data_IF_244315666355
#
_entry.id   IF_244315666355
#
_cell.length_a   1.000
_cell.length_b   1.000
_cell.length_c   1.000
_cell.angle_alpha   90.00
_cell.angle_beta   90.00
_cell.angle_gamma   90.00
#
_symmetry.space_group_name_H-M   'P 1'
#
loop_
_entity.id
_entity.type
_entity.pdbx_description
1 polymer ?
#
# COMPACT_ATOMS: atom_id res chain seq x y z
N UNK A 1 -19.70 2.36 32.09
CA UNK A 1 -19.95 1.25 32.55
C UNK A 1 -18.65 0.61 32.67
N UNK A 2 -17.77 0.12 33.74
CA UNK A 2 -16.18 -0.19 33.46
C UNK A 2 -16.05 -1.67 32.65
N UNK A 3 -15.40 -1.75 31.54
CA UNK A 3 -15.12 -2.72 30.78
C UNK A 3 -13.62 -3.29 31.48
N UNK A 4 -14.43 -4.04 32.51
CA UNK A 4 -13.14 -4.99 33.04
C UNK A 4 -13.02 -5.91 32.43
N UNK A 5 -11.98 -5.66 31.45
CA UNK A 5 -11.27 -6.94 30.87
C UNK A 5 -10.73 -8.61 31.81
N UNK A 6 -11.39 -9.62 32.02
CA UNK A 6 -10.80 -10.48 33.11
C UNK A 6 -10.00 -11.85 32.45
N UNK A 7 -8.85 -12.09 32.87
CA UNK A 7 -8.32 -12.70 32.35
C UNK A 7 -8.72 -14.66 32.98
N UNK A 8 -8.62 -15.33 32.08
CA UNK A 8 -9.28 -16.27 32.29
C UNK A 8 -8.32 -18.10 31.73
N UNK A 9 -8.52 -19.08 31.89
CA UNK A 9 -8.59 -20.10 31.35
C UNK A 9 -9.69 -20.29 30.61
N UNK A 10 -10.06 -20.56 29.52
CA UNK A 10 -10.90 -21.26 28.83
C UNK A 10 -10.75 -22.38 27.77
N UNK A 11 -11.84 -23.30 27.80
CA UNK A 11 -11.96 -24.72 27.06
C UNK A 11 -12.12 -24.24 25.92
N UNK A 12 -11.33 -24.19 24.66
CA UNK A 12 -10.94 -24.06 23.12
C UNK A 12 -11.82 -24.75 22.65
N UNK A 13 -12.26 -25.91 22.90
CA UNK A 13 -13.90 -26.11 22.33
C UNK A 13 -15.36 -25.36 22.66
N UNK A 14 -14.97 -24.42 23.40
CA UNK A 14 -16.08 -23.07 23.65
C UNK A 14 -15.78 -22.06 22.64
N UNK A 15 -14.32 -22.07 22.40
CA UNK A 15 -14.43 -20.60 21.27
C UNK A 15 -14.16 -20.82 19.70
N UNK A 16 -14.90 -19.64 19.17
CA UNK A 16 -15.43 -19.98 17.86
C UNK A 16 -14.21 -18.56 17.07
N UNK A 17 -14.39 -19.03 15.56
CA UNK A 17 -13.39 -17.99 15.17
C UNK A 17 -14.01 -16.67 14.90
N UNK A 18 -13.86 -15.94 14.45
CA UNK A 18 -14.53 -14.36 14.51
C UNK A 18 -14.90 -14.39 12.72
N UNK A 19 -16.04 -14.10 12.42
CA UNK A 19 -16.33 -14.09 11.21
C UNK A 19 -16.00 -13.17 10.19
N UNK A 20 -16.09 -11.79 11.36
CA UNK A 20 -15.35 -10.76 10.92
C UNK A 20 -13.51 -10.53 10.83
N UNK A 21 -13.48 -11.69 11.45
CA UNK A 21 -11.57 -11.44 10.78
C UNK A 21 -11.21 -11.11 9.83
N UNK A 22 -10.26 -9.91 9.87
CA UNK A 22 -9.76 -9.48 8.05
C UNK A 22 -8.45 -11.06 7.77
N UNK A 23 -8.03 -11.30 8.43
CA UNK A 23 -7.06 -12.13 8.38
C UNK A 23 -7.39 -13.57 7.26
N UNK A 24 -7.35 -13.18 5.83
CA UNK A 24 -7.81 -14.34 5.08
C UNK A 24 -6.35 -15.42 5.15
N UNK A 25 -5.47 -14.85 4.94
CA UNK A 25 -4.31 -15.74 4.57
C UNK A 25 -3.33 -16.15 6.01
N UNK A 26 -3.11 -17.27 6.52
CA UNK A 26 -3.12 -18.68 7.10
C UNK A 26 -1.62 -18.38 6.64
N UNK A 27 0.01 -18.43 6.32
CA UNK A 27 0.78 -18.68 5.50
C UNK A 27 1.22 -19.84 6.61
N UNK A 28 1.72 -21.32 5.88
CA UNK A 28 1.51 -22.48 6.77
C UNK A 28 3.34 -22.36 7.37
N UNK A 29 4.40 -21.87 6.65
CA UNK A 29 5.41 -21.88 7.58
C UNK A 29 5.59 -20.57 8.46
N UNK A 30 4.69 -19.91 8.55
CA UNK A 30 4.05 -18.98 9.80
C UNK A 30 3.76 -19.64 10.84
N UNK A 31 2.82 -20.59 10.15
CA UNK A 31 2.14 -21.74 11.54
C UNK A 31 2.65 -22.69 12.02
N UNK A 32 3.66 -23.10 11.39
CA UNK A 32 4.62 -24.40 11.55
C UNK A 32 5.69 -23.42 12.99
N UNK A 33 6.47 -22.14 12.60
CA UNK A 33 6.89 -21.36 13.18
C UNK A 33 6.26 -21.60 15.06
N UNK A 34 5.57 -21.31 14.67
CA UNK A 34 4.63 -20.58 16.05
C UNK A 34 3.90 -22.18 16.84
N UNK A 35 3.87 -23.25 15.84
CA UNK A 35 3.31 -24.68 16.48
C UNK A 35 4.29 -25.16 17.20
N UNK A 36 6.16 -24.99 16.72
CA UNK A 36 7.11 -25.22 17.84
C UNK A 36 7.11 -24.10 18.84
N UNK A 37 6.64 -23.11 18.39
CA UNK A 37 6.83 -22.53 20.03
C UNK A 37 5.65 -22.64 20.94
N UNK A 38 4.78 -22.81 20.63
CA UNK A 38 3.72 -23.20 21.23
C UNK A 38 3.80 -24.85 21.73
N UNK A 39 4.09 -25.57 21.30
CA UNK A 39 4.64 -26.86 22.11
C UNK A 39 5.34 -26.82 23.05
N UNK A 40 6.87 -25.91 22.90
CA UNK A 40 7.89 -25.63 23.66
C UNK A 40 7.27 -24.76 24.85
N UNK A 41 6.83 -23.98 24.85
CA UNK A 41 6.35 -22.93 25.78
C UNK A 41 5.31 -22.95 26.08
N UNK A 42 3.82 -22.88 25.51
CA UNK A 42 2.83 -22.47 25.41
C UNK A 42 2.47 -21.60 25.08
N UNK A 43 1.26 -21.45 25.17
CA UNK A 43 0.47 -20.02 24.64
C UNK A 43 0.94 -18.49 26.03
N UNK A 44 2.17 -17.84 25.32
CA UNK A 44 2.43 -16.69 26.16
C UNK A 44 1.73 -15.53 26.46
N UNK A 45 0.79 -15.55 24.94
CA UNK A 45 0.54 -13.88 24.90
C UNK A 45 -1.41 -14.68 25.28
N UNK A 46 -2.33 -14.10 25.66
CA UNK A 46 -3.59 -14.54 26.10
C UNK A 46 -4.11 -14.43 24.40
N UNK A 47 -5.31 -14.94 24.71
CA UNK A 47 -5.66 -14.69 23.29
C UNK A 47 -7.15 -13.38 23.53
N UNK A 48 -7.63 -12.32 23.08
CA UNK A 48 -8.71 -12.07 22.95
C UNK A 48 -10.48 -12.82 22.62
N UNK A 49 -11.13 -12.70 23.28
CA UNK A 49 -12.69 -12.90 22.84
C UNK A 49 -13.42 -12.40 23.20
N UNK A 50 -15.14 -12.16 23.10
CA UNK A 50 -15.98 -11.47 23.70
C UNK A 50 -17.40 -12.89 23.73
N UNK A 51 -18.01 -12.95 25.23
CA UNK A 51 -18.72 -13.61 25.22
C UNK A 51 -20.25 -13.84 24.34
N UNK A 52 -20.39 -14.65 23.97
CA UNK A 52 -21.45 -14.72 23.03
C UNK A 52 -22.46 -16.25 23.19
N UNK A 53 -23.85 -15.71 24.27
CA UNK A 53 -24.40 -17.18 24.94
C UNK A 53 -23.46 -17.65 25.47
N UNK A 54 -23.25 -19.14 25.53
CA UNK A 54 -22.58 -20.03 26.68
C UNK A 54 -21.11 -20.15 25.75
N UNK A 55 -20.40 -19.86 24.59
CA UNK A 55 -19.72 -20.10 23.89
C UNK A 55 -18.35 -18.21 23.69
N UNK A 56 -17.49 -18.46 23.35
CA UNK A 56 -16.74 -16.90 23.15
C UNK A 56 -16.45 -16.88 21.92
N UNK A 57 -16.40 -15.69 20.92
CA UNK A 57 -15.66 -15.39 19.84
C UNK A 57 -14.53 -14.94 20.01
N UNK A 58 -13.76 -15.32 19.15
CA UNK A 58 -12.10 -14.25 19.17
C UNK A 58 -12.13 -12.74 18.12
N UNK A 59 -11.70 -11.90 18.82
CA UNK A 59 -11.43 -11.14 18.69
C UNK A 59 -9.57 -10.70 18.35
N UNK A 60 -9.13 -11.07 18.69
CA UNK A 60 -7.59 -11.27 18.61
C UNK A 60 -7.20 -12.80 18.81
N UNK A 61 -6.08 -13.02 18.17
CA UNK A 61 -5.37 -14.69 18.50
C UNK A 61 -5.76 -15.80 17.72
N UNK A 62 -6.07 -15.71 16.33
CA UNK A 62 -6.67 -16.83 16.00
C UNK A 62 -5.61 -18.14 15.25
N UNK A 63 -4.46 -17.26 15.06
CA UNK A 63 -3.27 -18.14 14.86
C UNK A 63 -2.91 -19.27 15.84
N UNK A 64 -2.78 -18.02 17.49
CA UNK A 64 -2.84 -18.83 18.51
C UNK A 64 -3.97 -20.05 19.05
N UNK A 65 -4.81 -19.32 19.23
CA UNK A 65 -5.96 -20.72 18.91
C UNK A 65 -6.34 -21.79 17.68
N UNK A 66 -5.97 -21.42 16.34
CA UNK A 66 -5.43 -22.71 15.80
C UNK A 66 -5.02 -23.57 15.77
N UNK A 67 -3.16 -23.47 16.21
CA UNK A 67 -2.25 -23.70 16.28
C UNK A 67 -2.89 -24.44 17.84
N UNK A 68 -2.91 -23.94 18.72
CA UNK A 68 -3.44 -24.77 20.30
C UNK A 68 -4.47 -25.82 19.92
N UNK A 69 -5.19 -25.56 19.23
CA UNK A 69 -6.22 -26.51 18.63
C UNK A 69 -5.76 -27.95 17.37
N UNK A 70 -4.48 -27.56 17.05
CA UNK A 70 -3.74 -28.75 16.36
C UNK A 70 -2.99 -29.31 16.87
N UNK A 71 -2.87 -28.65 18.30
CA UNK A 71 -1.77 -29.26 19.27
C UNK A 71 -2.55 -30.01 20.23
N UNK A 72 -4.00 -29.70 20.31
CA UNK A 72 -5.13 -30.64 21.28
C UNK A 72 -4.86 -29.94 22.38
N UNK A 73 -4.08 -28.96 22.30
CA UNK A 73 -4.44 -28.15 23.91
C UNK A 73 -5.99 -28.00 24.68
N UNK A 74 -6.42 -28.45 25.60
CA UNK A 74 -7.56 -28.51 26.48
C UNK A 74 -8.20 -26.71 26.40
N UNK A 75 -6.93 -26.07 27.15
CA UNK A 75 -7.73 -24.83 27.92
C UNK A 75 -6.33 -24.04 27.15
N UNK A 76 -6.99 -22.66 27.16
CA UNK A 76 -6.08 -21.22 26.63
C UNK A 76 -6.02 -20.13 26.94
N UNK A 77 -5.11 -19.82 27.33
CA UNK A 77 -5.39 -18.02 28.51
C UNK A 77 -6.12 -17.40 27.47
N UNK A 78 -7.18 -15.99 28.38
CA UNK A 78 -7.70 -15.46 27.30
C UNK A 78 -8.10 -13.98 28.02
N UNK A 79 -8.35 -13.00 27.45
CA UNK A 79 -9.18 -11.88 28.41
C UNK A 79 -10.73 -11.94 27.57
N UNK A 80 -11.50 -11.96 28.60
CA UNK A 80 -12.76 -11.84 28.10
C UNK A 80 -12.82 -10.47 28.04
N UNK A 81 -14.22 -10.15 27.44
CA UNK A 81 -14.68 -8.66 27.15
C UNK A 81 -16.19 -8.82 27.17
N UNK A 82 -16.90 -7.73 26.99
CA UNK A 82 -18.37 -7.91 26.89
C UNK A 82 -17.93 -7.71 24.79
N UNK A 83 -19.24 -7.99 24.70
CA UNK A 83 -19.72 -8.01 23.24
C UNK A 83 -19.61 -6.76 22.94
N UNK A 84 -18.63 -6.35 21.67
CA UNK A 84 -18.79 -5.52 21.31
C UNK A 84 -20.05 -5.28 20.32
N UNK A 85 -20.20 -3.81 19.25
CA UNK A 85 -21.20 -3.89 18.51
C UNK A 85 -20.31 -4.03 17.11
N UNK A 86 -20.75 -4.40 15.80
CA UNK A 86 -19.94 -4.87 14.46
C UNK A 86 -19.47 -4.08 14.47
N UNK A 87 -19.18 -2.53 14.45
CA UNK A 87 -18.33 -1.04 13.98
C UNK A 87 -17.25 -1.20 15.06
N UNK A 88 -17.41 -1.12 16.45
CA UNK A 88 -16.46 -1.29 17.73
C UNK A 88 -15.36 -3.08 17.16
N UNK A 89 -16.55 -3.52 17.33
CA UNK A 89 -15.69 -5.05 16.84
C UNK A 89 -14.77 -5.21 15.59
N UNK A 90 -14.98 -4.69 14.48
CA UNK A 90 -13.66 -4.43 13.43
C UNK A 90 -13.15 -3.34 13.47
N UNK A 91 -12.99 -2.24 14.39
CA UNK A 91 -12.47 -1.40 14.92
C UNK A 91 -11.30 -1.42 15.18
N UNK A 92 -11.32 -2.52 16.98
CA UNK A 92 -10.77 -3.23 17.42
C UNK A 92 -9.60 -4.00 17.12
N UNK A 93 -9.80 -4.70 16.20
CA UNK A 93 -8.86 -5.48 14.96
C UNK A 93 -8.02 -4.97 14.47
N UNK A 94 -8.75 -3.96 13.48
CA UNK A 94 -7.55 -2.71 12.97
C UNK A 94 -6.68 -2.25 13.93
N UNK A 95 -7.10 -1.56 15.14
CA UNK A 95 -6.13 -1.11 16.26
C UNK A 95 -5.00 -2.30 16.39
N UNK A 96 -5.88 -3.34 17.29
CA UNK A 96 -4.54 -4.32 17.24
C UNK A 96 -4.16 -4.80 16.21
N UNK A 97 -4.11 -4.97 14.82
CA UNK A 97 -3.32 -5.19 13.95
C UNK A 97 -2.70 -4.50 13.31
N UNK A 98 -2.88 -3.22 13.14
CA UNK A 98 -2.90 -2.09 12.07
C UNK A 98 -1.16 -1.50 13.36
N UNK A 99 -0.89 -1.44 14.52
CA UNK A 99 0.07 -0.86 15.43
C UNK A 99 1.73 -2.29 15.27
N UNK A 100 0.97 -3.32 14.89
CA UNK A 100 1.75 -4.41 14.77
C UNK A 100 2.58 -4.99 13.36
N UNK A 101 1.73 -4.21 12.47
CA UNK A 101 2.15 -4.74 10.58
C UNK A 101 2.05 -5.99 10.13
N UNK A 102 0.65 -6.88 11.02
CA UNK A 102 0.31 -8.29 11.07
C UNK A 102 -0.18 -8.61 9.66
N UNK A 103 -0.70 -7.76 9.20
CA UNK A 103 -1.67 -7.69 7.69
C UNK A 103 -0.95 -7.08 6.80
N UNK A 104 -1.66 -8.25 5.61
CA UNK A 104 -1.23 -7.88 4.33
C UNK A 104 -2.26 -6.82 3.83
N UNK A 105 -2.15 -5.62 2.94
CA UNK A 105 -2.77 -4.81 2.78
C UNK A 105 -4.15 -5.21 1.78
N UNK A 106 -4.10 -6.06 1.14
CA UNK A 106 -5.05 -6.46 0.57
C UNK A 106 -6.41 -7.20 1.49
N UNK A 107 -5.54 -7.61 2.65
CA UNK A 107 -6.80 -8.03 4.17
C UNK A 107 -7.30 -6.96 4.75
N UNK A 108 -6.69 -5.79 4.91
CA UNK A 108 -6.88 -4.53 5.55
C UNK A 108 -7.87 -3.99 4.27
N UNK A 109 -7.56 -3.88 2.67
CA UNK A 109 -8.65 -3.56 1.76
C UNK A 109 -10.16 -4.28 2.11
N UNK A 110 -9.86 -5.31 1.54
CA UNK A 110 -11.49 -6.48 1.81
C UNK A 110 -12.28 -5.75 3.13
N UNK A 111 -11.40 -5.64 4.29
CA UNK A 111 -12.85 -5.34 5.56
C UNK A 111 -12.90 -3.26 5.40
N UNK A 112 -11.92 -2.63 5.32
CA UNK A 112 -11.85 -1.41 5.03
C UNK A 112 -13.18 -0.89 4.18
N UNK A 113 -13.71 -1.65 3.42
CA UNK A 113 -14.74 -1.50 3.04
C UNK A 113 -16.26 -1.52 3.54
N UNK A 114 -16.44 -3.12 4.42
CA UNK A 114 -17.13 -2.97 5.53
C UNK A 114 -17.30 -1.81 6.71
N UNK A 115 -15.70 -1.02 6.70
CA UNK A 115 -16.00 -0.32 7.84
C UNK A 115 -16.47 0.95 7.29
N UNK A 116 -16.33 1.28 6.34
CA UNK A 116 -16.81 2.29 5.41
C UNK A 116 -18.65 2.13 5.11
N UNK A 117 -19.25 1.06 5.26
CA UNK A 117 -20.52 0.65 5.18
C UNK A 117 -21.41 0.77 6.44
N UNK A 118 -20.42 0.42 7.57
CA UNK A 118 -20.76 0.99 9.33
C UNK A 118 -20.47 1.99 9.74
N UNK A 119 -19.85 2.50 8.77
CA UNK A 119 -19.66 4.67 9.32
C UNK A 119 -20.64 5.13 8.52
N UNK A 120 -21.22 4.64 7.56
CA UNK A 120 -21.72 5.67 6.61
C UNK A 120 -23.25 5.36 7.09
N UNK A 121 -23.47 4.09 7.76
CA UNK A 121 -24.98 4.22 8.35
C UNK A 121 -24.76 4.84 9.67
N UNK A 122 -23.86 4.62 10.81
CA UNK A 122 -23.35 5.85 11.85
C UNK A 122 -23.34 7.35 11.73
N UNK A 123 -22.48 7.54 10.52
CA UNK A 123 -22.07 9.01 10.18
C UNK A 123 -23.70 9.78 9.27
N UNK A 124 -24.52 8.90 8.36
CA UNK A 124 -25.25 9.65 7.91
C UNK A 124 -24.59 10.10 6.60
N UNK A 125 -23.65 10.04 5.98
CA UNK A 125 -22.82 10.71 4.92
C UNK A 125 -21.62 9.70 4.95
N UNK A 126 -21.33 9.64 3.57
CA UNK A 126 -19.84 9.34 2.81
C UNK A 126 -18.49 9.43 3.62
N UNK A 127 -18.05 8.31 4.94
CA UNK A 127 -17.04 8.83 5.51
C UNK A 127 -15.46 9.42 4.25
N UNK A 128 -14.81 10.16 4.20
CA UNK A 128 -13.51 10.32 3.80
C UNK A 128 -12.46 9.65 4.61
N UNK A 129 -11.47 10.07 3.76
CA UNK A 129 -10.04 9.47 4.16
C UNK A 129 -9.61 9.79 5.35
N UNK A 130 -10.16 11.37 6.19
CA UNK A 130 -9.35 11.84 7.32
C UNK A 130 -10.31 10.47 8.52
N UNK A 131 -12.05 10.68 7.95
CA UNK A 131 -12.74 9.71 9.12
C UNK A 131 -12.47 8.61 9.07
N UNK A 132 -12.02 8.00 7.84
CA UNK A 132 -12.09 6.19 7.96
C UNK A 132 -9.41 5.96 8.73
N UNK A 133 -9.21 7.31 8.73
CA UNK A 133 -7.95 7.18 9.46
C UNK A 133 -7.84 7.50 11.33
N UNK A 134 -8.68 7.96 11.56
CA UNK A 134 -9.31 8.82 12.67
C UNK A 134 -9.72 7.39 13.62
N UNK A 135 -10.70 6.91 12.49
CA UNK A 135 -11.22 5.33 13.23
C UNK A 135 -10.43 4.03 13.39
N UNK A 136 -9.88 4.12 12.24
CA UNK A 136 -9.20 2.69 12.22
C UNK A 136 -8.23 2.89 12.69
N UNK A 137 -7.06 4.05 12.49
CA UNK A 137 -6.12 4.39 13.24
C UNK A 137 -4.95 3.74 11.99
N UNK A 138 -5.31 3.81 10.88
CA UNK A 138 -4.53 3.91 9.09
C UNK A 138 -4.14 5.02 9.14
N UNK A 139 -2.87 5.55 8.53
CA UNK A 139 -2.81 6.52 7.87
C UNK A 139 -3.66 6.65 6.17
N UNK A 140 -3.78 8.00 6.01
CA UNK A 140 -4.44 8.46 4.97
C UNK A 140 -4.20 7.91 3.56
N UNK A 141 -2.25 7.25 3.42
CA UNK A 141 -2.01 6.99 2.46
C UNK A 141 -1.89 5.33 2.52
N UNK A 142 -1.94 4.84 3.44
CA UNK A 142 -2.84 2.83 3.45
C UNK A 142 -4.12 2.88 3.15
N UNK A 143 -4.99 3.99 3.39
CA UNK A 143 -6.11 4.26 3.19
C UNK A 143 -6.35 4.45 1.05
N UNK A 144 -5.95 5.27 0.81
CA UNK A 144 -5.65 5.35 -0.65
C UNK A 144 -5.32 4.18 -0.90
N UNK A 145 -4.19 3.26 -0.78
CA UNK A 145 -3.65 2.22 -1.37
C UNK A 145 -4.55 1.21 -1.30
N UNK A 146 -5.41 0.50 -0.01
CA UNK A 146 -6.26 -0.14 -0.30
C UNK A 146 -7.54 0.39 -0.96
N UNK A 147 -7.78 1.66 -1.49
CA UNK A 147 -9.13 2.02 -2.52
C UNK A 147 -8.92 1.35 -3.59
N UNK A 148 -7.80 1.67 -4.18
CA UNK A 148 -7.08 1.15 -5.39
C UNK A 148 -6.97 -0.41 -5.35
N UNK A 149 -7.06 -0.91 -4.82
CA UNK A 149 -7.14 -2.34 -4.22
C UNK A 149 -8.53 -3.19 -4.43
N UNK A 150 -9.36 -2.29 -3.78
CA UNK A 150 -10.92 -2.04 -3.59
C UNK A 150 -11.92 -2.38 -4.95
N UNK A 151 -11.08 -1.38 -6.24
CA UNK A 151 -11.51 -1.04 -7.68
C UNK A 151 -10.96 -1.71 -8.39
N UNK A 152 -10.25 -2.87 -8.03
CA UNK A 152 -9.57 -4.16 -8.43
C UNK A 152 -11.15 -4.88 -9.30
N UNK A 153 -11.19 -5.32 -10.23
CA UNK A 153 -12.04 -6.76 -10.93
C UNK A 153 -11.56 -7.60 -10.15
N UNK A 154 -12.76 -8.84 -9.82
CA UNK A 154 -12.38 -9.85 -9.03
C UNK A 154 -11.19 -10.60 -9.39
N UNK A 155 -11.17 -11.19 -10.54
CA UNK A 155 -10.02 -12.30 -11.04
C UNK A 155 -8.57 -11.51 -10.85
N UNK A 156 -8.34 -10.17 -10.69
CA UNK A 156 -7.32 -9.51 -10.15
C UNK A 156 -7.07 -9.85 -8.79
N UNK A 157 -8.38 -9.64 -7.77
CA UNK A 157 -8.23 -9.59 -6.33
C UNK A 157 -8.07 -11.62 -6.38
N UNK A 158 -7.94 -12.22 -6.79
CA UNK A 158 -8.23 -13.74 -6.89
C UNK A 158 -6.56 -13.63 -6.82
N UNK A 159 -6.33 -13.24 -8.08
CA UNK A 159 -4.57 -13.30 -8.12
C UNK A 159 -3.62 -12.81 -7.15
N UNK A 160 -3.91 -11.43 -6.19
CA UNK A 160 -3.46 -11.42 -5.08
C UNK A 160 -3.38 -12.30 -4.16
N UNK A 161 -4.65 -13.22 -4.25
CA UNK A 161 -4.72 -13.76 -2.75
C UNK A 161 -3.86 -15.28 -3.16
N UNK A 162 -3.94 -15.59 -4.45
CA UNK A 162 -2.97 -16.94 -4.97
C UNK A 162 -1.37 -16.33 -4.68
N UNK A 163 -0.94 -15.35 -5.00
CA UNK A 163 0.45 -14.52 -4.76
C UNK A 163 0.61 -14.85 -3.04
N UNK A 164 -0.46 -14.05 -2.01
CA UNK A 164 -0.40 -13.95 -0.91
C UNK A 164 -0.01 -15.29 -0.25
N UNK A 165 -0.74 -16.83 -0.71
CA UNK A 165 -0.64 -17.62 -0.20
C UNK A 165 1.11 -18.66 -0.46
N UNK A 166 1.48 -17.66 -1.69
CA UNK A 166 2.96 -18.06 -2.02
C UNK A 166 4.03 -17.35 -0.55
N UNK A 167 4.98 -18.28 -0.43
CA UNK A 167 6.14 -17.67 0.63
C UNK A 167 6.83 -16.04 -0.04
N UNK A 168 7.09 -15.47 0.82
CA UNK A 168 6.85 -13.86 0.41
C UNK A 168 8.40 -13.88 -1.05
N UNK A 169 9.12 -14.62 -0.81
CA UNK A 169 10.23 -14.74 -1.71
C UNK A 169 10.30 -15.27 -3.56
N UNK A 170 8.82 -16.37 -2.97
CA UNK A 170 8.33 -16.96 -5.00
C UNK A 170 6.92 -15.56 -5.21
N UNK A 171 6.74 -14.53 -4.29
CA UNK A 171 5.46 -13.90 -4.96
C UNK A 171 6.34 -13.35 -5.98
N UNK A 172 5.50 -12.55 -7.18
CA UNK A 172 6.01 -11.93 -8.19
C UNK A 172 4.59 -10.53 -8.27
N UNK A 173 3.30 -10.63 -8.02
CA UNK A 173 2.20 -10.07 -8.17
C UNK A 173 2.24 -9.76 -7.11
N UNK A 174 2.99 -9.04 -6.45
CA UNK A 174 2.58 -8.24 -5.11
C UNK A 174 1.36 -7.23 -5.23
N UNK A 175 1.50 -6.95 -4.09
CA UNK A 175 -0.12 -5.96 -3.71
C UNK A 175 0.27 -4.41 -4.40
N UNK A 176 1.98 -4.19 -4.42
CA UNK A 176 2.09 -2.99 -4.58
C UNK A 176 2.58 -2.94 -6.06
N UNK A 177 2.75 -4.32 -7.13
CA UNK A 177 2.42 -4.23 -8.22
C UNK A 177 1.56 -3.69 -8.26
N UNK A 178 0.06 -3.88 -8.13
CA UNK A 178 -1.31 -3.54 -8.48
C UNK A 178 -1.33 -2.36 -8.29
N UNK A 179 -1.06 -1.93 -7.20
CA UNK A 179 -0.93 -0.34 -6.46
C UNK A 179 -0.72 0.69 -7.38
N UNK A 180 0.87 0.17 -8.12
CA UNK A 180 1.77 0.96 -9.01
C UNK A 180 0.81 1.30 -10.50
N UNK A 181 0.72 0.10 -10.89
CA UNK A 181 -0.05 -0.15 -11.98
C UNK A 181 -1.41 1.09 -12.01
N UNK A 182 -2.54 0.61 -10.98
CA UNK A 182 -3.88 1.28 -11.12
C UNK A 182 -3.42 2.58 -10.45
N UNK A 183 -2.48 3.34 -9.91
CA UNK A 183 -2.01 4.17 -10.04
C UNK A 183 -2.17 5.30 -11.25
N UNK A 184 -1.35 4.54 -11.87
CA UNK A 184 -1.00 4.66 -13.59
C UNK A 184 -1.82 4.69 -14.18
N UNK A 185 -2.36 3.76 -13.89
CA UNK A 185 -3.82 4.05 -15.29
C UNK A 185 -4.84 4.67 -14.74
N UNK A 186 -5.19 4.83 -13.58
CA UNK A 186 -5.85 6.20 -13.16
C UNK A 186 -5.30 7.45 -13.67
N UNK A 187 -4.14 7.65 -13.69
CA UNK A 187 -3.47 8.90 -14.13
C UNK A 187 -3.70 9.13 -15.76
N UNK A 188 -3.47 7.94 -16.05
CA UNK A 188 -3.53 7.79 -18.10
C UNK A 188 -5.36 8.12 -18.29
N UNK A 189 -5.92 7.59 -17.34
CA UNK A 189 -7.77 7.75 -17.31
C UNK A 189 -8.34 9.13 -17.17
N UNK A 190 -7.31 10.00 -16.63
CA UNK A 190 -8.02 11.51 -16.20
C UNK A 190 -7.08 12.11 -16.86
N UNK A 191 -5.89 12.12 -17.63
CA UNK A 191 -5.23 13.34 -18.30
C UNK A 191 -5.34 12.91 -20.24
N UNK A 192 -5.50 11.27 -20.30
CA UNK A 192 -5.87 11.15 -21.80
C UNK A 192 -6.64 9.54 -22.09
N UNK A 193 -8.30 10.17 -21.57
CA UNK A 193 -8.99 9.08 -21.46
C UNK A 193 -9.12 8.13 -22.97
N UNK A 194 -8.63 8.65 -24.07
CA UNK A 194 -9.04 7.84 -25.22
C UNK A 194 -7.98 6.56 -25.07
N UNK A 195 -6.67 6.47 -24.71
CA UNK A 195 -5.67 5.91 -24.59
C UNK A 195 -6.37 4.12 -24.30
N UNK A 196 -7.47 4.66 -22.64
CA UNK A 196 -7.63 3.52 -22.25
C UNK A 196 -9.23 3.25 -23.01
N UNK A 197 -9.90 3.82 -23.39
CA UNK A 197 -11.60 3.62 -23.83
C UNK A 197 -12.15 2.61 -23.14
N UNK A 198 -12.24 1.54 -23.28
CA UNK A 198 -13.49 0.01 -22.95
C UNK A 198 -12.31 -0.58 -22.62
N UNK A 199 -10.93 -1.19 -22.77
CA UNK A 199 -9.98 -1.97 -22.66
C UNK A 199 -9.00 -1.97 -21.72
N UNK A 200 -9.53 -1.31 -20.32
CA UNK A 200 -9.00 -1.59 -19.28
C UNK A 200 -8.35 -2.75 -18.71
N UNK A 201 -9.26 -3.64 -18.72
CA UNK A 201 -8.88 -5.22 -18.37
C UNK A 201 -7.80 -5.40 -19.44
N UNK A 202 -7.67 -5.17 -20.79
CA UNK A 202 -6.92 -6.05 -21.52
C UNK A 202 -5.44 -4.80 -21.53
N UNK A 203 -5.49 -3.89 -21.10
CA UNK A 203 -4.23 -2.81 -20.66
C UNK A 203 -3.57 -3.84 -19.46
N UNK A 204 -4.41 -4.34 -18.73
CA UNK A 204 -3.96 -4.95 -17.13
C UNK A 204 -3.15 -5.85 -17.41
N UNK A 205 -3.66 -6.85 -18.24
CA UNK A 205 -3.52 -8.42 -18.66
C UNK A 205 -1.87 -7.74 -19.64
N UNK A 206 -1.75 -7.36 -20.31
CA UNK A 206 -0.86 -6.75 -21.03
C UNK A 206 0.60 -6.53 -20.11
N UNK A 207 0.05 -5.49 -19.28
CA UNK A 207 1.17 -5.28 -17.99
C UNK A 207 1.85 -6.45 -17.18
N UNK A 208 0.71 -7.06 -16.69
CA UNK A 208 1.07 -8.16 -15.81
C UNK A 208 2.05 -9.32 -16.70
N UNK A 209 1.58 -9.28 -17.75
CA UNK A 209 2.25 -10.52 -18.57
C UNK A 209 3.89 -10.05 -19.06
N UNK A 210 4.05 -8.96 -19.37
CA UNK A 210 5.25 -7.81 -19.80
C UNK A 210 5.87 -8.21 -18.36
N UNK A 211 5.80 -7.58 -17.31
CA UNK A 211 6.28 -7.95 -15.85
C UNK A 211 6.16 -8.95 -15.74
N UNK A 212 5.43 -10.37 -15.60
CA UNK A 212 5.81 -11.85 -15.35
C UNK A 212 6.95 -12.06 -16.74
N UNK A 213 7.04 -11.53 -17.80
CA UNK A 213 8.37 -12.17 -19.23
C UNK A 213 9.41 -11.32 -18.65
N UNK A 214 9.50 -10.10 -17.44
CA UNK A 214 10.76 -9.19 -17.78
C UNK A 214 10.61 -7.96 -18.76
N UNK A 215 9.93 -7.97 -19.13
CA UNK A 215 9.73 -6.74 -20.25
C UNK A 215 9.68 -5.31 -19.41
N UNK A 216 9.03 -5.34 -18.33
CA UNK A 216 8.78 -4.47 -17.30
C UNK A 216 10.08 -5.21 -15.79
N UNK A 217 10.88 -4.50 -15.52
CA UNK A 217 11.24 -5.39 -14.51
C UNK A 217 11.37 -4.44 -13.10
N UNK A 218 10.64 -3.70 -13.20
CA UNK A 218 10.62 -2.69 -12.41
C UNK A 218 9.60 -1.78 -11.58
N UNK A 219 8.90 -2.32 -10.46
CA UNK A 219 7.01 -1.76 -10.65
C UNK A 219 6.80 -0.05 -10.50
N UNK A 220 8.30 0.31 -10.01
CA UNK A 220 8.55 1.93 -10.03
C UNK A 220 8.54 2.35 -11.67
N UNK A 221 8.49 1.13 -12.64
CA UNK A 221 8.81 2.28 -14.04
C UNK A 221 7.09 2.42 -14.38
N UNK A 222 5.76 2.09 -13.60
CA UNK A 222 4.77 2.53 -13.45
C UNK A 222 4.50 4.38 -12.92
N UNK A 223 5.04 4.76 -12.65
CA UNK A 223 4.99 6.28 -12.14
C UNK A 223 5.95 6.66 -13.55
N UNK A 224 6.57 6.36 -14.42
CA UNK A 224 6.69 6.60 -16.07
C UNK A 224 5.95 6.75 -16.73
N UNK A 225 4.90 5.68 -16.71
CA UNK A 225 3.44 5.90 -17.29
C UNK A 225 2.38 7.21 -17.09
N UNK A 226 2.49 7.38 -15.40
CA UNK A 226 1.89 8.57 -15.12
C UNK A 226 2.57 10.01 -15.55
N UNK A 227 3.91 10.08 -15.74
CA UNK A 227 4.69 10.97 -16.25
C UNK A 227 4.05 11.29 -17.82
N UNK A 228 4.17 9.89 -18.55
CA UNK A 228 3.86 10.25 -19.93
C UNK A 228 2.22 10.60 -20.17
N UNK A 229 1.33 10.67 -19.28
CA UNK A 229 0.02 10.99 -19.25
C UNK A 229 0.04 12.78 -18.98
N UNK A 230 1.03 13.22 -17.83
CA UNK A 230 1.13 14.23 -17.37
C UNK A 230 2.02 15.26 -18.23
N UNK A 231 2.58 14.67 -18.96
CA UNK A 231 3.75 15.59 -19.68
C UNK A 231 3.32 16.62 -20.74
N UNK A 232 2.23 16.63 -21.32
CA UNK A 232 1.46 17.88 -22.23
C UNK A 232 1.34 18.82 -20.98
N UNK A 233 1.10 18.57 -19.46
CA UNK A 233 0.45 19.42 -18.44
C UNK A 233 2.22 20.07 -18.00
N UNK A 234 2.93 19.19 -17.61
CA UNK A 234 4.29 19.57 -16.62
C UNK A 234 5.23 19.88 -17.69
N UNK A 235 5.65 19.44 -18.93
CA UNK A 235 6.78 19.56 -19.50
C UNK A 235 6.45 20.10 -20.91
N UNK A 236 5.04 20.64 -21.70
CA UNK A 236 4.61 20.71 -22.55
C UNK A 236 4.97 19.82 -23.92
N UNK A 237 4.90 18.76 -23.70
CA UNK A 237 5.14 17.68 -24.28
C UNK A 237 3.81 17.20 -25.15
N UNK A 238 4.17 17.16 -26.45
CA UNK A 238 2.66 17.33 -27.38
C UNK A 238 1.97 15.81 -27.37
N UNK A 239 0.38 16.44 -26.74
CA UNK A 239 -0.64 15.38 -26.38
C UNK A 239 -0.75 14.11 -27.31
N UNK A 240 -0.56 14.38 -28.49
CA UNK A 240 -0.69 12.68 -29.28
C UNK A 240 0.36 12.24 -29.52
N UNK A 241 1.52 12.72 -29.43
CA UNK A 241 3.01 12.01 -29.01
C UNK A 241 2.81 11.24 -27.92
N UNK A 242 1.98 11.85 -27.05
CA UNK A 242 2.07 11.39 -25.14
C UNK A 242 0.98 10.35 -25.57
N UNK A 243 0.13 10.59 -26.36
CA UNK A 243 -0.85 9.20 -26.58
C UNK A 243 -0.38 8.44 -27.34
N UNK A 244 0.36 8.45 -27.99
CA UNK A 244 1.41 7.29 -29.13
C UNK A 244 1.95 6.65 -28.43
N UNK A 245 2.61 7.32 -27.22
CA UNK A 245 3.87 6.26 -26.51
C UNK A 245 2.95 5.29 -25.65
N UNK A 246 1.99 6.05 -24.75
CA UNK A 246 1.03 5.10 -24.40
C UNK A 246 0.37 3.93 -25.07
N UNK A 247 0.17 4.12 -25.97
CA UNK A 247 -0.81 3.43 -26.64
C UNK A 247 0.78 2.43 -26.95
N UNK A 248 1.59 2.58 -27.67
CA UNK A 248 2.68 1.66 -27.67
C UNK A 248 3.05 1.15 -26.62
N UNK A 249 3.12 1.71 -25.14
CA UNK A 249 3.46 0.81 -24.23
C UNK A 249 1.95 -0.70 -23.65
N UNK A 250 1.07 -0.36 -23.99
CA UNK A 250 0.17 -1.02 -23.73
C UNK A 250 -0.56 -2.64 -24.80
N UNK A 251 -0.04 -1.43 -26.25
CA UNK A 251 -0.21 -2.73 -27.48
C UNK A 251 0.75 -3.64 -27.61
N UNK A 252 2.08 -3.32 -27.39
CA UNK A 252 3.78 -3.89 -28.02
C UNK A 252 3.94 -4.70 -26.99
N UNK A 253 3.67 -5.74 -27.23
CA UNK A 253 4.37 -7.06 -26.26
C UNK A 253 5.87 -6.61 -25.45
N UNK A 254 6.52 -6.28 -26.58
CA UNK A 254 7.84 -6.59 -26.28
C UNK A 254 8.60 -5.23 -26.55
N UNK A 255 7.73 -3.87 -25.80
CA UNK A 255 7.86 -2.68 -25.81
C UNK A 255 7.83 -2.44 -24.13
N UNK A 256 8.80 -2.27 -23.44
CA UNK A 256 9.41 -1.66 -22.07
C UNK A 256 8.72 -0.30 -21.94
N UNK A 257 8.40 -0.08 -20.89
CA UNK A 257 7.85 1.07 -20.37
C UNK A 257 9.55 2.07 -20.47
N UNK A 258 10.29 2.11 -19.57
CA UNK A 258 11.31 2.41 -19.39
C UNK A 258 11.99 2.98 -20.87
N UNK A 259 11.84 1.95 -21.55
CA UNK A 259 12.50 2.83 -23.05
C UNK A 259 11.81 3.45 -23.65
N UNK A 260 10.37 3.26 -23.82
CA UNK A 260 9.49 4.84 -24.46
C UNK A 260 9.53 6.14 -23.59
N UNK A 261 9.73 5.73 -22.20
CA UNK A 261 9.85 6.97 -21.70
C UNK A 261 11.09 7.74 -22.38
N UNK A 262 12.50 6.75 -21.80
CA UNK A 262 13.43 7.33 -22.35
C UNK A 262 13.53 7.76 -23.86
N UNK A 263 12.74 7.48 -24.76
CA UNK A 263 12.74 7.92 -26.39
C UNK A 263 12.03 8.76 -26.37
N UNK A 264 10.76 9.57 -25.38
CA UNK A 264 9.65 9.97 -25.48
C UNK A 264 10.30 11.54 -24.19
N UNK A 265 9.98 11.50 -23.40
CA UNK A 265 9.87 12.69 -22.19
C UNK A 265 11.02 12.69 -21.57
N UNK A 266 12.23 11.85 -21.10
CA UNK A 266 13.19 12.17 -20.43
C UNK A 266 13.85 12.95 -20.11
N UNK A 267 14.57 13.53 -21.20
CA UNK A 267 15.13 14.61 -21.61
C UNK A 267 14.55 16.22 -20.96
N UNK A 268 13.48 16.18 -21.49
CA UNK A 268 12.40 17.45 -20.62
C UNK A 268 11.89 16.81 -18.71
N UNK A 269 11.40 15.95 -18.90
CA UNK A 269 11.61 16.04 -16.95
C UNK A 269 12.97 15.95 -16.40
N UNK A 270 14.06 15.75 -17.14
CA UNK A 270 15.47 15.82 -16.41
C UNK A 270 15.91 17.64 -16.87
N UNK A 271 15.64 18.08 -17.78
CA UNK A 271 15.98 19.39 -17.85
C UNK A 271 14.85 20.46 -17.16
N UNK A 272 13.77 20.16 -16.30
CA UNK A 272 13.34 20.77 -15.55
C UNK A 272 13.15 20.71 -14.08
N UNK A 273 13.85 19.47 -14.15
CA UNK A 273 14.66 18.92 -12.70
C UNK A 273 15.24 20.02 -12.35
N UNK A 274 16.12 20.02 -13.65
CA UNK A 274 17.50 21.05 -12.98
C UNK A 274 17.62 22.36 -12.93
N UNK A 275 16.44 22.80 -13.87
CA UNK A 275 16.00 24.79 -13.70
C UNK A 275 15.48 24.40 -12.23
N UNK A 276 14.00 23.53 -12.23
CA UNK A 276 13.71 23.20 -10.26
C UNK A 276 14.70 23.18 -9.43
N UNK A 277 15.73 22.96 -9.31
CA UNK A 277 17.43 22.71 -8.86
C UNK A 277 17.22 23.87 -8.35
N UNK A 278 18.15 24.13 -9.80
CA UNK A 278 18.92 26.24 -9.77
C UNK A 278 18.28 26.90 -9.34
N UNK A 279 16.71 27.05 -9.55
CA UNK A 279 15.51 27.96 -8.81
C UNK A 279 15.49 27.79 -7.38
N UNK A 280 15.89 26.37 -6.40
CA UNK A 280 15.91 26.03 -5.09
C UNK A 280 17.08 26.65 -4.37
N UNK A 281 18.35 26.47 -5.33
CA UNK A 281 19.87 27.29 -5.04
C UNK A 281 19.62 28.61 -4.93
N UNK A 282 18.99 29.21 -5.92
CA UNK A 282 18.92 30.71 -5.82
C UNK A 282 18.18 31.47 -4.83
N UNK A 283 17.13 30.16 -4.58
CA UNK A 283 15.71 30.87 -3.35
C UNK A 283 17.06 30.84 -2.10
N UNK A 284 17.98 29.85 -1.75
CA UNK A 284 18.65 29.24 -0.21
C UNK A 284 19.77 30.87 -0.80
N UNK A 285 20.06 30.70 -1.57
CA UNK A 285 21.45 31.96 -1.53
C UNK A 285 20.71 33.26 -1.61
N UNK A 286 19.43 33.42 -1.47
CA UNK A 286 19.23 35.18 -1.69
C UNK A 286 18.55 34.68 0.12
N UNK A 287 18.63 34.06 0.90
CA UNK A 287 17.94 33.73 1.95
C UNK A 287 18.94 33.48 2.76
N UNK A 288 20.56 33.35 2.77
CA UNK A 288 21.36 33.23 3.39
C UNK A 288 21.12 34.55 4.83
N UNK A 289 21.17 33.72 5.90
CA UNK A 289 21.74 34.55 7.05
C UNK A 289 23.00 35.72 7.34
N UNK A 290 23.30 36.45 7.73
CA UNK A 290 24.40 36.65 7.95
C UNK A 290 25.54 35.90 8.42
N UNK A 291 24.96 35.31 9.60
CA UNK A 291 25.96 34.04 10.01
C UNK A 291 26.29 33.21 8.76
N UNK A 292 25.67 32.57 8.53
CA UNK A 292 25.72 31.57 6.74
C UNK A 292 26.33 32.26 5.70
N UNK A 293 26.20 33.45 5.92
CA UNK A 293 27.38 34.33 4.54
C UNK A 293 28.81 34.37 5.16
N UNK A 294 29.02 34.58 6.47
CA UNK A 294 30.26 34.31 7.07
C UNK A 294 30.90 33.31 7.30
N UNK A 295 30.11 31.94 6.84
CA UNK A 295 30.96 30.83 6.83
C UNK A 295 31.52 30.62 5.53
N UNK A 296 32.87 29.85 5.94
CA UNK A 296 33.97 29.93 5.04
C UNK A 296 33.31 28.60 4.34
N UNK A 297 32.79 28.15 4.78
CA UNK A 297 32.68 26.39 3.88
C UNK A 297 31.33 26.64 2.69
N UNK A 298 30.12 27.47 3.27
CA UNK A 298 29.52 28.28 2.63
C UNK A 298 30.09 28.90 1.45
N UNK A 299 31.27 29.72 1.84
CA UNK A 299 31.50 30.53 0.35
C UNK A 299 32.45 29.86 0.12
N UNK A 300 33.13 28.66 -0.05
CA UNK A 300 33.71 28.11 -0.83
C UNK A 300 32.48 27.29 -1.88
N UNK A 301 31.43 26.78 -1.10
CA UNK A 301 31.01 26.46 -2.10
C UNK A 301 30.11 27.37 -2.86
N UNK A 302 29.45 28.36 -2.92
CA UNK A 302 29.32 29.34 -3.44
C UNK A 302 30.27 29.76 -4.51
N UNK A 303 31.74 29.70 -4.34
CA UNK A 303 32.72 29.72 -5.08
C UNK A 303 32.92 29.04 -6.10
N UNK A 304 32.72 27.77 -5.77
CA UNK A 304 32.99 26.52 -7.07
C UNK A 304 31.77 26.09 -7.89
N UNK A 305 30.44 26.88 -7.01
CA UNK A 305 29.12 27.22 -7.92
C UNK A 305 29.31 28.40 -9.09
N UNK A 306 29.69 29.04 -8.21
CA UNK A 306 30.16 30.48 -9.26
C UNK A 306 30.99 30.18 -10.33
N UNK A 307 32.50 29.29 -10.10
CA UNK A 307 33.43 28.91 -11.33
C UNK A 307 33.00 27.91 -12.03
N UNK A 308 31.39 27.16 -11.90
CA UNK A 308 31.26 25.95 -12.55
C UNK A 308 29.85 26.32 -13.31
N UNK A 309 29.46 27.51 -12.75
CA UNK A 309 28.30 28.35 -13.91
C UNK A 309 29.06 29.08 -14.92
N UNK A 310 30.13 30.43 -14.59
CA UNK A 310 31.22 30.91 -15.61
C UNK A 310 31.67 29.92 -16.52
N UNK A 311 32.21 28.65 -16.04
CA UNK A 311 32.42 27.86 -17.73
C UNK A 311 31.50 27.22 -18.48
N UNK A 312 30.34 27.11 -18.28
CA UNK A 312 29.06 27.23 -18.45
C UNK A 312 28.47 28.50 -19.92
N UNK A 313 28.75 29.39 -19.58
CA UNK A 313 28.13 30.31 -19.77
C UNK A 313 29.57 31.52 -20.82
N UNK A 314 30.45 31.20 -20.61
CA UNK A 314 31.75 32.00 -20.79
C UNK A 314 32.50 31.14 -22.57
N UNK A 315 31.89 29.54 -22.78
CA UNK A 315 31.96 29.00 -23.78
C UNK A 315 31.35 29.17 -24.94
N UNK A 316 30.35 30.23 -24.89
CA UNK A 316 29.64 30.33 -25.75
C UNK A 316 30.59 32.19 -26.42
#
# INVERSE_FOLDING_TARGET
MENSAQLKQLRIDLIDPNPENPRIVFRQEEMDNLLISVKKYGVQVPISVYKNGDRFVLIDGERRWRTSKKLNISVIPAIVQSKPNDLDNLLMMFNIHSLREQWDLFTIANKITRVIDLLREKLGFEPNEMHLSEETGLNRGTIRRCRLLIELPERFKETILEELEKPKSKQKLTEDFFIEMESALKTVRRNIPTVIGENLDDIRDTLITKYKNGTISNIVDFRKISKLATSPKNVEYPSDEAEKALVKIFTLNNTGIDKVFNETVSVLYDEKKLISNFSNVLYYVERLSDDERNDEDVKSALRNLKDAINKILDEE
#
